data_IF_270474259006
#
_entry.id   IF_270474259006
#
_cell.length_a   1.000
_cell.length_b   1.000
_cell.length_c   1.000
_cell.angle_alpha   90.00
_cell.angle_beta   90.00
_cell.angle_gamma   90.00
#
_symmetry.space_group_name_H-M   'P 1'
#
loop_
_entity.id
_entity.type
_entity.pdbx_description
1 polymer ?
#
# COMPACT_ATOMS: atom_id res chain seq x y z
N UNK A 1 21.13 -2.21 6.37
CA UNK A 1 20.13 -1.73 5.41
C UNK A 1 19.07 -2.19 5.79
N UNK A 2 17.62 -1.16 6.22
CA UNK A 2 16.58 -1.19 6.86
C UNK A 2 15.98 -1.89 4.98
N UNK A 3 14.76 -2.89 5.44
CA UNK A 3 14.52 -3.21 4.13
C UNK A 3 13.53 -1.52 3.72
N UNK A 4 13.82 -1.65 2.58
CA UNK A 4 12.61 -0.19 2.08
C UNK A 4 11.27 -0.81 2.08
N UNK A 5 10.39 0.04 2.90
CA UNK A 5 8.94 -0.38 3.12
C UNK A 5 8.32 0.77 1.91
N UNK A 6 7.18 -0.02 1.45
CA UNK A 6 6.27 0.89 0.46
C UNK A 6 4.87 0.53 0.98
N UNK A 7 4.41 2.03 1.11
CA UNK A 7 3.07 2.02 1.95
C UNK A 7 2.14 2.62 0.36
N UNK A 8 1.00 1.96 0.40
CA UNK A 8 -0.36 2.21 -0.59
C UNK A 8 -1.17 3.07 -0.23
N UNK A 9 -1.59 4.44 -0.29
CA UNK A 9 -2.52 5.11 0.39
C UNK A 9 -3.73 5.10 0.12
N UNK A 10 -4.65 4.83 -0.16
CA UNK A 10 -5.93 4.65 -0.24
C UNK A 10 -6.94 4.99 0.12
N UNK A 11 -8.37 6.14 -0.42
CA UNK A 11 -9.26 6.76 0.25
C UNK A 11 -10.14 6.11 1.09
N UNK A 12 -10.32 4.64 0.94
CA UNK A 12 -11.39 3.73 1.07
C UNK A 12 -11.22 2.20 1.59
N UNK A 13 -11.62 1.77 2.33
CA UNK A 13 -11.13 0.29 2.84
C UNK A 13 -11.52 -0.75 1.58
N UNK A 14 -12.55 -0.46 1.06
CA UNK A 14 -12.76 -1.61 -0.20
C UNK A 14 -11.43 -1.36 -1.19
N UNK A 15 -11.18 0.05 -1.68
CA UNK A 15 -10.26 0.10 -2.77
C UNK A 15 -8.85 -0.56 -2.14
N UNK A 16 -8.63 -0.27 -0.68
CA UNK A 16 -7.62 -0.74 -0.11
C UNK A 16 -7.17 -2.24 0.12
N UNK A 17 -8.64 -3.22 0.32
CA UNK A 17 -8.76 -4.80 0.41
C UNK A 17 -8.40 -5.28 -1.01
N UNK A 18 -8.87 -4.64 -2.43
CA UNK A 18 -8.72 -5.14 -3.59
C UNK A 18 -7.28 -4.76 -3.75
N UNK A 19 -6.77 -3.73 -3.49
CA UNK A 19 -5.27 -3.58 -3.80
C UNK A 19 -4.64 -4.35 -2.85
N UNK A 20 -5.01 -4.45 -1.79
CA UNK A 20 -4.38 -6.01 -1.06
C UNK A 20 -4.28 -7.20 -1.97
N UNK A 21 -5.53 -8.01 -2.16
CA UNK A 21 -5.46 -9.04 -2.74
C UNK A 21 -4.35 -9.19 -4.12
N UNK A 22 -4.76 -8.01 -5.05
CA UNK A 22 -3.99 -7.43 -6.05
C UNK A 22 -2.49 -7.67 -6.03
N UNK A 23 -1.80 -6.83 -5.04
CA UNK A 23 -0.53 -6.61 -4.44
C UNK A 23 -0.40 -8.47 -4.64
N UNK A 24 -1.38 -9.57 -3.70
CA UNK A 24 -0.59 -10.57 -3.04
C UNK A 24 -0.38 -11.57 -4.12
N UNK A 25 -1.67 -11.42 -5.32
CA UNK A 25 -1.74 -11.81 -6.64
C UNK A 25 -0.30 -12.04 -7.59
N UNK A 26 -0.21 -10.74 -7.39
CA UNK A 26 1.02 -9.69 -8.01
C UNK A 26 1.96 -10.29 -8.03
N UNK A 27 2.57 -9.98 -6.73
CA UNK A 27 3.68 -10.14 -6.23
C UNK A 27 4.24 -11.73 -5.52
N UNK A 28 2.76 -12.40 -5.84
CA UNK A 28 3.01 -13.65 -5.26
C UNK A 28 3.26 -13.91 -3.40
N UNK A 29 2.48 -13.08 -2.97
CA UNK A 29 2.72 -12.91 -1.43
C UNK A 29 2.32 -14.40 -0.95
N UNK A 30 2.92 -14.86 0.43
CA UNK A 30 2.56 -16.04 1.12
C UNK A 30 0.53 -15.27 2.08
N UNK A 31 0.84 -14.30 1.98
CA UNK A 31 -0.52 -13.37 2.59
C UNK A 31 -0.28 -12.35 2.05
N UNK A 32 -1.83 -12.11 2.28
CA UNK A 32 -2.55 -10.52 1.59
C UNK A 32 -2.00 -9.37 2.97
N UNK A 33 -1.37 -8.43 2.46
CA UNK A 33 -1.14 -7.45 3.04
C UNK A 33 -2.23 -6.76 3.59
N UNK A 34 -2.11 -6.54 4.96
CA UNK A 34 -3.58 -6.03 5.81
C UNK A 34 -3.46 -4.60 5.84
N UNK A 35 -4.91 -4.26 5.24
CA UNK A 35 -4.79 -2.40 5.35
C UNK A 35 -5.13 -2.52 6.87
N UNK A 36 -4.18 -0.98 7.40
CA UNK A 36 -4.50 -0.12 8.62
C UNK A 36 -5.14 1.35 8.00
N UNK A 37 -6.35 1.11 9.18
CA UNK A 37 -6.66 2.75 9.00
C UNK A 37 -5.92 3.47 9.80
N UNK A 38 -5.76 4.57 9.31
CA UNK A 38 -4.99 5.62 9.89
C UNK A 38 -6.12 6.72 9.96
N UNK A 39 -6.43 7.59 10.75
CA UNK A 39 -6.83 8.55 11.07
C UNK A 39 -6.06 10.20 11.12
N UNK A 40 -7.13 10.76 10.21
CA UNK A 40 -6.37 12.04 9.86
C UNK A 40 -6.49 13.08 11.08
N UNK A 41 -5.28 13.75 11.33
CA UNK A 41 -5.26 14.99 12.37
C UNK A 41 -5.91 16.09 11.63
N UNK A 42 -6.87 16.17 11.45
CA UNK A 42 -7.91 17.34 11.02
C UNK A 42 -8.90 17.67 12.04
N UNK A 43 -9.22 18.95 11.94
CA UNK A 43 -10.47 19.05 13.55
C UNK A 43 -11.74 19.28 12.74
N UNK A 44 -12.44 18.38 13.47
CA UNK A 44 -14.01 18.55 13.72
C UNK A 44 -15.04 17.62 13.00
N UNK A 45 -14.51 15.97 11.71
CA UNK A 45 -15.36 15.40 11.32
C UNK A 45 -14.87 14.21 11.38
N UNK A 46 -14.86 13.36 12.20
CA UNK A 46 -13.94 12.19 12.85
C UNK A 46 -14.45 10.55 12.17
N UNK A 47 -14.78 11.07 10.34
CA UNK A 47 -15.82 10.62 9.15
C UNK A 47 -13.82 10.14 8.08
N UNK A 48 -13.19 11.41 8.35
CA UNK A 48 -11.92 11.27 7.11
C UNK A 48 -10.82 9.82 7.66
N UNK A 49 -10.64 9.10 7.41
CA UNK A 49 -9.68 7.97 7.82
C UNK A 49 -8.95 7.52 6.41
N UNK A 50 -7.76 7.46 6.73
CA UNK A 50 -7.39 6.70 5.13
C UNK A 50 -6.73 5.46 5.38
N UNK A 51 -6.71 4.64 4.52
CA UNK A 51 -6.30 3.15 4.58
C UNK A 51 -4.84 2.90 4.16
N UNK A 52 -3.84 2.27 4.87
CA UNK A 52 -2.60 2.10 4.32
C UNK A 52 -2.23 0.89 4.11
N UNK A 53 -1.70 0.33 3.14
CA UNK A 53 -1.33 -1.08 2.61
C UNK A 53 0.41 -1.17 2.32
N UNK A 54 0.88 -1.69 3.55
CA UNK A 54 1.89 -1.87 4.27
C UNK A 54 3.10 -3.02 3.49
N UNK A 55 3.65 -2.75 2.23
CA UNK A 55 4.80 -4.07 2.04
C UNK A 55 5.95 -3.70 2.45
N UNK A 56 6.57 -5.13 2.70
CA UNK A 56 8.05 -5.01 3.00
C UNK A 56 8.75 -5.60 2.14
N UNK A 57 9.85 -4.71 1.54
CA UNK A 57 10.38 -5.27 0.79
C UNK A 57 11.38 -6.47 1.04
N UNK A 58 11.16 -7.81 -0.10
CA UNK A 58 12.08 -9.01 0.59
C UNK A 58 13.54 -8.72 0.63
N UNK A 59 14.02 -9.33 1.39
CA UNK A 59 15.68 -9.25 1.80
C UNK A 59 16.56 -9.83 0.55
N UNK A 60 16.26 -9.85 -0.74
CA UNK A 60 17.12 -9.49 -1.76
C UNK A 60 16.59 -8.53 -2.78
N UNK A 61 15.81 -8.00 -2.08
CA UNK A 61 15.65 -6.95 -3.31
C UNK A 61 14.51 -6.69 -3.79
N UNK A 62 14.39 -5.59 -4.81
CA UNK A 62 13.08 -5.29 -5.63
C UNK A 62 13.01 -5.22 -6.82
N UNK A 63 14.54 -6.08 -7.04
CA UNK A 63 14.83 -6.13 -8.86
C UNK A 63 13.77 -6.90 -9.36
N UNK A 64 12.71 -7.22 -9.07
CA UNK A 64 11.34 -8.05 -9.57
C UNK A 64 10.46 -6.70 -10.51
N UNK A 65 9.85 -6.21 -11.47
CA UNK A 65 8.76 -5.28 -12.02
C UNK A 65 7.71 -5.49 -11.72
N UNK A 66 7.31 -5.49 -10.62
CA UNK A 66 6.04 -5.80 -10.21
C UNK A 66 6.40 -4.97 -8.58
N UNK A 67 7.94 -5.43 -8.18
CA UNK A 67 8.10 -4.41 -6.73
C UNK A 67 8.64 -3.12 -7.33
N UNK A 68 8.73 -2.74 -8.16
CA UNK A 68 8.82 -1.07 -8.81
C UNK A 68 7.84 -0.28 -8.18
N UNK A 69 8.39 0.85 -7.64
CA UNK A 69 7.47 2.05 -7.07
C UNK A 69 6.76 2.42 -8.02
N UNK A 70 6.95 2.48 -9.51
CA UNK A 70 6.06 2.71 -10.56
C UNK A 70 4.74 1.85 -10.53
N UNK A 71 5.15 0.49 -10.59
CA UNK A 71 4.20 -0.74 -10.75
C UNK A 71 3.37 -0.43 -9.72
N UNK A 72 3.88 -0.10 -8.74
CA UNK A 72 3.04 0.21 -7.22
C UNK A 72 2.25 1.30 -7.26
N UNK A 73 2.96 2.44 -7.74
CA UNK A 73 2.46 3.86 -7.85
C UNK A 73 0.61 3.58 -8.64
N UNK A 74 1.20 3.13 -9.86
CA UNK A 74 0.32 3.09 -11.02
C UNK A 74 -1.01 2.24 -10.78
N UNK A 75 -0.85 1.02 -9.63
CA UNK A 75 -1.81 0.02 -8.78
C UNK A 75 -2.13 0.91 -8.14
N UNK A 76 -1.87 2.16 -7.09
CA UNK A 76 -2.82 3.21 -6.19
C UNK A 76 -3.46 3.72 -6.94
N UNK A 77 -2.90 4.44 -7.71
CA UNK A 77 -3.66 5.16 -8.42
C UNK A 77 -4.66 4.74 -9.54
N UNK A 78 -4.94 3.69 -10.08
CA UNK A 78 -6.03 2.71 -10.41
C UNK A 78 -7.32 2.81 -9.54
N UNK A 79 -6.80 2.68 -8.26
CA UNK A 79 -8.04 2.95 -7.00
C UNK A 79 -8.49 4.42 -6.23
N UNK A 80 -7.59 5.63 -6.98
CA UNK A 80 -7.85 7.07 -6.17
C UNK A 80 -6.63 6.93 -5.37
N UNK A 81 -5.81 6.28 -5.04
CA UNK A 81 -4.42 6.39 -4.20
C UNK A 81 -3.35 6.75 -4.94
N UNK A 82 -2.49 6.75 -4.05
CA UNK A 82 -1.32 6.64 -4.09
C UNK A 82 0.06 5.97 -3.43
N UNK A 83 1.58 6.08 -3.87
CA UNK A 83 2.39 4.68 -2.90
C UNK A 83 3.26 6.64 -2.32
N UNK A 84 3.30 5.53 -0.77
CA UNK A 84 4.86 6.73 -0.07
C UNK A 84 5.63 5.47 0.29
N UNK A 85 6.55 6.18 0.46
CA UNK A 85 7.83 5.31 0.89
C UNK A 85 8.14 5.52 2.38
N UNK A 86 7.65 4.55 2.87
CA UNK A 86 7.79 4.29 4.19
C UNK A 86 9.66 4.80 5.16
N UNK A 87 9.17 5.25 6.04
CA UNK A 87 10.56 5.57 7.01
C UNK A 87 11.49 4.50 6.96
#
# INVERSE_FOLDING_TARGET
MTPERHVLVLPDRDAADEVAAELAERLGLPEEPRPVREALAGEDDAEDAQWLVVLDAPEGGTDEAAWHPESLAALAEAYDGWLERGP
#
